data_IF_154452373254
#
_entry.id   IF_154452373254
#
_cell.length_a   1.000
_cell.length_b   1.000
_cell.length_c   1.000
_cell.angle_alpha   90.00
_cell.angle_beta   90.00
_cell.angle_gamma   90.00
#
_symmetry.space_group_name_H-M   'P 1'
#
loop_
_entity.id
_entity.type
_entity.pdbx_description
1 polymer ?
#
# COMPACT_ATOMS: atom_id res chain seq x y z
N UNK A 1 12.36 6.00 7.26
CA UNK A 1 11.98 4.33 7.64
C UNK A 1 12.40 3.56 6.35
N UNK A 2 12.83 2.60 7.13
CA UNK A 2 12.96 1.26 6.28
C UNK A 2 12.52 0.29 5.99
N UNK A 3 12.05 -0.18 4.63
CA UNK A 3 10.99 -0.50 3.99
C UNK A 3 12.00 -2.04 3.79
N UNK A 4 11.11 -3.17 4.24
CA UNK A 4 11.89 -4.89 3.88
C UNK A 4 10.25 -5.76 3.51
N UNK A 5 10.79 -6.66 2.70
CA UNK A 5 9.89 -7.79 2.21
C UNK A 5 10.38 -8.81 1.90
N UNK A 6 9.91 -10.11 2.11
CA UNK A 6 9.74 -11.68 1.79
C UNK A 6 10.36 -11.60 -0.04
N UNK A 7 11.24 -11.85 -0.36
CA UNK A 7 12.24 -11.92 -1.57
C UNK A 7 10.98 -12.94 -2.49
N UNK A 8 10.73 -14.07 -2.01
CA UNK A 8 9.40 -15.09 -2.75
C UNK A 8 8.21 -14.36 -2.82
N UNK A 9 7.61 -13.94 -1.97
CA UNK A 9 6.09 -13.20 -1.73
C UNK A 9 6.55 -11.83 -3.18
N UNK A 10 7.51 -11.33 -3.13
CA UNK A 10 7.63 -9.91 -4.05
C UNK A 10 7.61 -10.53 -5.53
N UNK A 11 8.03 -11.30 -5.49
CA UNK A 11 7.85 -12.36 -7.01
C UNK A 11 6.42 -12.89 -7.11
N UNK A 12 6.16 -13.62 -6.32
CA UNK A 12 4.71 -13.87 -6.49
C UNK A 12 3.64 -13.30 -6.44
N UNK A 13 3.52 -12.04 -5.60
CA UNK A 13 2.99 -10.96 -5.92
C UNK A 13 3.19 -9.96 -7.52
N UNK A 14 4.34 -10.01 -8.19
CA UNK A 14 4.24 -9.33 -9.60
C UNK A 14 3.68 -10.28 -10.57
N UNK A 15 3.50 -11.89 -10.37
CA UNK A 15 3.26 -12.33 -10.96
C UNK A 15 1.32 -13.17 -11.09
N UNK A 16 1.20 -12.43 -9.89
CA UNK A 16 -0.55 -12.47 -9.40
C UNK A 16 -1.35 -11.13 -9.54
N UNK A 17 -0.30 -9.86 -8.99
CA UNK A 17 -1.00 -8.54 -9.21
C UNK A 17 0.02 -7.47 -10.31
N UNK A 18 0.49 -8.13 -10.57
CA UNK A 18 1.54 -7.14 -11.84
C UNK A 18 2.21 -6.08 -11.05
N UNK A 19 2.60 -5.84 -9.84
CA UNK A 19 3.04 -4.97 -9.27
C UNK A 19 3.75 -5.52 -8.58
N UNK A 20 4.93 -4.23 -8.66
CA UNK A 20 6.13 -4.79 -7.60
C UNK A 20 6.49 -4.26 -6.16
N UNK A 21 7.45 -4.92 -5.37
CA UNK A 21 6.76 -4.31 -4.03
C UNK A 21 8.27 -3.19 -4.09
N UNK A 22 8.85 -2.92 -4.95
CA UNK A 22 9.68 -1.13 -5.05
C UNK A 22 8.73 -0.80 -5.80
N UNK A 23 8.06 -0.65 -6.57
CA UNK A 23 6.92 0.47 -6.91
C UNK A 23 5.64 0.26 -5.84
N UNK A 24 5.51 -0.38 -4.99
CA UNK A 24 4.39 -0.10 -4.28
C UNK A 24 4.96 0.75 -2.97
N UNK A 25 6.38 0.24 -2.47
CA UNK A 25 7.03 1.36 -1.72
C UNK A 25 7.02 2.77 -1.99
N UNK A 26 6.71 3.03 -2.74
CA UNK A 26 6.59 4.63 -3.72
C UNK A 26 5.24 5.27 -2.99
N UNK A 27 4.61 4.54 -3.12
CA UNK A 27 3.01 5.17 -2.37
C UNK A 27 3.64 6.18 -1.02
N UNK A 28 4.23 5.48 -0.73
CA UNK A 28 4.59 6.19 1.20
C UNK A 28 5.60 7.66 0.90
N UNK A 29 5.91 7.90 -0.32
CA UNK A 29 6.04 8.93 -1.09
C UNK A 29 5.03 10.04 -1.57
N UNK A 30 3.57 9.10 -2.08
CA UNK A 30 2.66 10.18 -1.86
C UNK A 30 2.35 11.33 -0.74
N UNK A 31 2.24 12.37 -0.61
CA UNK A 31 1.41 13.15 0.44
C UNK A 31 0.11 12.96 0.75
N UNK A 32 -0.75 12.54 -0.15
CA UNK A 32 -2.14 12.16 -0.41
C UNK A 32 -2.46 10.91 0.08
N UNK A 33 -1.79 9.72 0.16
CA UNK A 33 -1.91 8.62 0.50
C UNK A 33 -2.73 8.36 1.89
N UNK A 34 -3.83 7.60 1.65
CA UNK A 34 -4.69 7.15 2.98
C UNK A 34 -3.83 5.68 3.67
N UNK A 35 -4.01 5.70 4.89
CA UNK A 35 -3.64 4.74 5.81
C UNK A 35 -4.39 4.58 6.74
N UNK A 36 -4.82 3.26 6.84
CA UNK A 36 -6.00 2.63 7.61
C UNK A 36 -5.40 1.65 8.25
N UNK A 37 -6.35 1.15 9.71
CA UNK A 37 -6.45 -0.23 9.90
C UNK A 37 -6.95 -1.19 8.98
N UNK A 38 -6.01 -2.46 8.78
CA UNK A 38 -7.07 -3.42 8.11
C UNK A 38 -7.83 -4.36 8.74
N UNK A 39 -9.02 -3.88 8.63
CA UNK A 39 -10.11 -4.48 8.96
C UNK A 39 -10.50 -5.90 8.95
N UNK A 40 -9.94 -6.36 8.35
CA UNK A 40 -9.86 -8.21 8.15
C UNK A 40 -8.99 -9.21 8.39
N UNK A 41 -7.88 -8.40 9.34
CA UNK A 41 -6.66 -9.30 9.87
C UNK A 41 -6.64 -8.84 11.40
N UNK A 42 -7.59 -9.31 12.28
CA UNK A 42 -7.43 -9.83 13.35
C UNK A 42 -6.06 -10.39 14.36
N UNK A 43 -4.75 -10.21 13.32
CA UNK A 43 -3.75 -10.92 14.04
C UNK A 43 -3.04 -10.26 15.00
N UNK A 44 -2.06 -10.87 15.92
CA UNK A 44 -1.23 -10.10 16.97
C UNK A 44 -0.04 -8.99 16.34
N UNK A 45 -0.06 -8.85 14.95
CA UNK A 45 0.78 -7.79 14.16
C UNK A 45 -0.32 -6.67 13.97
N UNK A 46 0.14 -5.29 14.16
CA UNK A 46 -0.69 -4.45 13.86
C UNK A 46 -0.61 -4.23 11.53
N UNK A 47 -1.73 -4.68 11.04
CA UNK A 47 -1.50 -4.53 9.86
C UNK A 47 -2.35 -3.31 9.21
N UNK A 48 -1.89 -2.58 8.37
CA UNK A 48 -2.20 -1.57 7.86
C UNK A 48 -2.24 -1.42 6.25
N UNK A 49 -3.34 -1.00 5.85
CA UNK A 49 -3.23 -0.68 4.53
C UNK A 49 -3.06 0.53 4.24
N UNK A 50 -2.06 1.03 2.90
CA UNK A 50 -1.96 2.07 2.66
C UNK A 50 -2.88 2.50 0.94
N UNK A 51 -3.41 3.08 0.56
CA UNK A 51 -3.62 3.27 -1.16
C UNK A 51 -3.43 4.83 -1.48
N UNK A 52 -2.11 4.53 -2.40
CA UNK A 52 -1.59 5.87 -2.55
C UNK A 52 -1.37 5.92 -3.88
N UNK A 53 -0.62 6.89 -4.80
CA UNK A 53 0.28 6.77 -6.30
C UNK A 53 1.53 6.53 -6.02
N UNK A 54 1.84 5.47 -7.35
CA UNK A 54 3.01 4.94 -7.40
C UNK A 54 3.89 6.17 -8.27
N UNK A 55 5.12 5.81 -8.34
CA UNK A 55 5.74 6.56 -8.79
C UNK A 55 5.74 5.89 -10.29
N UNK A 56 5.16 5.16 -10.62
CA UNK A 56 4.31 4.54 -12.10
C UNK A 56 3.60 4.91 -12.55
N UNK A 57 2.66 5.95 -11.96
CA UNK A 57 1.46 7.14 -11.80
C UNK A 57 0.03 5.76 -12.07
N UNK A 58 0.27 4.49 -10.92
CA UNK A 58 -0.70 3.96 -10.44
C UNK A 58 -1.38 3.92 -9.20
N UNK A 59 -2.60 3.93 -9.42
CA UNK A 59 -2.75 4.11 -7.51
C UNK A 59 -3.10 2.41 -7.12
N UNK A 60 -2.13 2.44 -6.25
CA UNK A 60 -1.75 0.71 -5.52
C UNK A 60 -2.70 0.79 -4.22
N UNK A 61 -2.84 -0.67 -3.94
CA UNK A 61 -3.45 -0.72 -2.21
C UNK A 61 -2.26 -1.46 -1.78
N UNK A 62 -1.86 -1.20 -0.67
CA UNK A 62 -0.12 -2.02 -0.30
C UNK A 62 -0.85 -2.55 1.02
N UNK A 63 -0.94 -3.73 1.57
CA UNK A 63 -1.30 -4.22 2.90
C UNK A 63 0.71 -4.23 3.57
N UNK A 64 1.03 -3.76 4.76
CA UNK A 64 1.85 -3.49 5.48
C UNK A 64 1.92 -3.41 6.95
N UNK A 65 3.13 -3.91 7.56
CA UNK A 65 2.87 -4.01 8.87
C UNK A 65 4.51 -2.89 9.45
N UNK A 66 4.40 -2.88 10.51
CA UNK A 66 5.09 -1.67 11.43
C UNK A 66 6.10 -2.49 12.42
N UNK A 67 7.25 -3.03 12.22
CA UNK A 67 7.85 -3.69 13.03
C UNK A 67 9.53 -2.72 13.62
N UNK A 68 9.35 -2.19 14.59
CA UNK A 68 10.30 -1.07 15.11
C UNK A 68 10.30 -0.11 14.19
N UNK A 69 11.39 0.43 13.82
CA UNK A 69 11.79 1.11 13.17
C UNK A 69 11.67 0.86 11.23
N UNK A 70 11.41 -0.49 10.77
CA UNK A 70 10.90 -0.85 9.78
C UNK A 70 9.64 -1.21 9.56
N UNK A 71 9.19 -1.22 8.60
CA UNK A 71 8.20 -1.45 7.88
C UNK A 71 8.32 -2.53 6.91
N UNK A 72 7.35 -3.67 7.16
CA UNK A 72 7.23 -4.97 6.32
C UNK A 72 6.09 -5.06 5.08
N UNK A 73 6.50 -4.73 3.74
CA UNK A 73 5.61 -4.77 2.38
C UNK A 73 4.94 -6.18 2.60
N UNK A 74 3.83 -6.43 3.05
CA UNK A 74 2.98 -8.07 2.74
C UNK A 74 2.19 -8.15 1.38
N UNK A 75 1.59 -7.09 0.81
CA UNK A 75 1.12 -7.87 -0.43
C UNK A 75 1.31 -5.98 -1.15
N UNK A 76 0.86 -6.04 -2.25
CA UNK A 76 0.67 -4.84 -3.28
C UNK A 76 -0.57 -5.21 -4.39
N UNK A 77 -1.15 -4.48 -4.68
CA UNK A 77 -2.53 -4.84 -5.67
C UNK A 77 -2.82 -3.47 -6.75
N UNK A 78 -3.50 -3.58 -7.64
CA UNK A 78 -3.94 -2.13 -8.25
C UNK A 78 -5.21 -1.90 -7.31
N UNK A 79 -5.41 -0.78 -7.25
CA UNK A 79 -6.95 -0.27 -6.66
C UNK A 79 -8.02 -0.36 -7.40
N UNK A 80 -9.39 -1.35 -6.91
CA UNK A 80 -10.21 -0.95 -7.34
C UNK A 80 -10.81 0.07 -7.49
N UNK A 81 -11.96 0.01 -9.06
CA UNK A 81 -12.45 1.55 -9.07
C UNK A 81 -12.98 1.83 -7.78
N UNK A 82 -13.39 1.15 -7.39
CA UNK A 82 -14.14 1.79 -5.58
C UNK A 82 -12.85 2.38 -5.06
N UNK A 83 -12.12 1.83 -4.56
CA UNK A 83 -11.17 2.24 -4.38
C UNK A 83 -9.82 3.30 -4.35
N UNK A 84 -9.96 3.19 -5.60
CA UNK A 84 -9.34 4.83 -6.41
C UNK A 84 -10.25 6.38 -5.92
N UNK A 85 -11.61 5.66 -6.22
CA UNK A 85 -12.13 6.85 -5.82
C UNK A 85 -12.63 7.35 -4.51
N UNK A 86 -12.52 6.00 -3.44
CA UNK A 86 -11.89 6.65 -2.00
C UNK A 86 -10.66 7.52 -1.95
N UNK A 87 -10.04 6.97 -2.35
CA UNK A 87 -8.06 7.92 -2.62
C UNK A 87 -8.91 9.63 -3.59
N UNK A 88 -9.25 9.49 -4.48
CA UNK A 88 -9.71 10.79 -5.38
C UNK A 88 -10.12 11.61 -4.49
N UNK A 89 -11.56 10.94 -4.10
CA UNK A 89 -12.63 11.24 -2.76
C UNK A 89 -11.89 12.51 -1.41
N UNK A 90 -10.63 11.53 -1.10
CA UNK A 90 -9.70 12.19 0.13
C UNK A 90 -8.81 13.09 -0.18
N UNK A 91 -8.33 13.41 -1.38
CA UNK A 91 -7.82 14.38 -2.54
C UNK A 91 -8.74 15.55 -1.93
N UNK A 92 -9.69 15.27 -2.84
CA UNK A 92 -10.87 16.31 -3.04
C UNK A 92 -10.96 16.84 -1.07
N UNK A 93 -11.17 15.87 -0.50
CA UNK A 93 -11.63 16.50 1.43
C UNK A 93 -10.36 17.35 1.48
N UNK A 94 -9.05 17.30 0.98
CA UNK A 94 -8.03 17.49 2.09
C UNK A 94 -8.08 18.76 0.54
N UNK A 95 -7.96 19.08 0.10
CA UNK A 95 -8.03 20.20 -0.96
C UNK A 95 -9.24 21.25 -0.82
N UNK A 96 -10.17 20.97 -0.55
CA UNK A 96 -11.38 21.63 -0.69
C UNK A 96 -11.47 21.62 0.73
#
# INVERSE_FOLDING_TARGET
MVWEWNAAKAKANVRKHDVSFDEAATVFLDPLALTFPDPYYPGAEEREITIGYTAGHQVVFVSHCQRGDRARIISARKATRRERRQYEEGIGKAIG
#
